data_IF_323510505093
#
_entry.id   IF_323510505093
#
_cell.length_a   1.000
_cell.length_b   1.000
_cell.length_c   1.000
_cell.angle_alpha   90.00
_cell.angle_beta   90.00
_cell.angle_gamma   90.00
#
_symmetry.space_group_name_H-M   'P 1'
#
loop_
_entity.id
_entity.type
_entity.pdbx_description
1 polymer ?
#
# COMPACT_ATOMS: atom_id res chain seq x y z
N UNK A 1 -5.67 -15.82 6.60
CA UNK A 1 -5.12 -15.01 6.53
C UNK A 1 -4.25 -14.90 7.79
N UNK A 2 -3.44 -14.25 8.43
CA UNK A 2 -2.62 -14.24 9.27
C UNK A 2 -2.67 -13.38 10.18
N UNK A 3 -2.40 -13.92 11.56
CA UNK A 3 -2.81 -12.16 12.48
C UNK A 3 -1.22 -11.74 12.88
N UNK A 4 -0.89 -10.22 12.60
CA UNK A 4 0.47 -9.97 13.04
C UNK A 4 0.03 -8.30 13.51
N UNK A 5 1.16 -8.28 14.01
CA UNK A 5 1.42 -6.74 14.90
C UNK A 5 2.70 -5.81 14.30
N UNK A 6 2.28 -4.45 14.43
CA UNK A 6 2.48 -3.75 13.45
C UNK A 6 3.84 -3.03 14.28
N UNK A 7 4.98 -3.80 13.83
CA UNK A 7 6.62 -3.16 14.66
C UNK A 7 6.96 -1.24 14.09
N UNK A 8 6.71 -1.65 12.85
CA UNK A 8 7.29 -0.20 12.14
C UNK A 8 6.70 -0.33 10.62
N UNK A 9 6.38 1.56 10.61
CA UNK A 9 6.31 1.64 9.09
C UNK A 9 7.58 1.87 8.38
N UNK A 10 7.71 0.63 7.70
CA UNK A 10 9.38 1.49 6.91
C UNK A 10 9.05 2.32 5.66
N UNK A 11 7.71 2.10 5.13
CA UNK A 11 7.59 3.34 4.28
C UNK A 11 5.86 3.13 3.81
N UNK A 12 5.55 3.65 2.47
CA UNK A 12 4.02 4.20 2.49
C UNK A 12 3.57 3.03 2.28
N UNK A 13 3.99 2.13 1.70
CA UNK A 13 3.15 0.42 1.37
C UNK A 13 3.93 -0.77 2.10
N UNK A 14 5.09 -0.47 2.94
CA UNK A 14 5.48 -1.58 3.47
C UNK A 14 5.79 -1.28 5.14
N UNK A 15 5.32 -2.36 5.60
CA UNK A 15 5.59 -2.70 6.94
C UNK A 15 6.97 -3.41 7.79
N UNK A 16 7.00 -3.90 8.70
CA UNK A 16 7.65 -4.44 9.40
C UNK A 16 6.30 -4.83 10.35
N UNK A 17 6.55 -6.08 10.52
CA UNK A 17 5.29 -6.99 11.61
C UNK A 17 6.42 -7.86 12.51
N UNK A 18 5.40 -8.32 13.44
CA UNK A 18 5.66 -9.76 14.04
C UNK A 18 4.13 -10.57 13.67
N UNK A 19 4.60 -11.83 13.18
CA UNK A 19 3.38 -12.58 13.02
C UNK A 19 3.32 -13.32 14.25
N UNK A 20 2.25 -13.98 14.48
CA UNK A 20 1.18 -14.70 15.50
C UNK A 20 2.51 -15.80 16.06
N UNK A 21 3.49 -16.04 15.72
CA UNK A 21 4.49 -17.14 15.93
C UNK A 21 5.75 -16.62 16.13
N UNK A 22 5.75 -15.37 16.62
CA UNK A 22 6.78 -14.24 16.74
C UNK A 22 7.82 -14.43 16.11
N UNK A 23 7.92 -14.38 14.81
CA UNK A 23 8.73 -14.05 13.72
C UNK A 23 8.29 -12.63 13.01
N UNK A 24 9.50 -12.07 12.69
CA UNK A 24 9.71 -10.56 12.49
C UNK A 24 9.53 -10.73 10.78
N UNK A 25 8.53 -10.09 10.40
CA UNK A 25 8.66 -10.10 8.85
C UNK A 25 8.50 -8.81 7.97
N UNK A 26 9.24 -8.62 6.82
CA UNK A 26 8.88 -7.15 6.21
C UNK A 26 7.69 -7.66 5.13
N UNK A 27 6.68 -6.95 5.14
CA UNK A 27 5.25 -6.99 4.00
C UNK A 27 5.25 -5.80 3.42
N UNK A 28 5.49 -6.12 2.10
CA UNK A 28 4.93 -5.12 1.05
C UNK A 28 3.88 -5.37 0.76
N UNK A 29 2.64 -4.72 0.71
CA UNK A 29 1.11 -4.27 0.35
C UNK A 29 1.36 -5.01 -0.72
N UNK A 30 0.31 -5.67 -1.27
CA UNK A 30 -0.27 -6.13 -2.94
C UNK A 30 -0.82 -5.09 -3.65
N UNK A 31 -0.42 -5.18 -4.88
CA UNK A 31 -1.05 -4.39 -5.84
C UNK A 31 -1.56 -2.73 -5.51
N UNK A 32 -0.64 -2.19 -4.86
CA UNK A 32 -0.61 -0.63 -4.27
C UNK A 32 0.66 -0.54 -4.45
N UNK A 33 0.60 1.52 -4.54
CA UNK A 33 1.99 1.80 -4.63
C UNK A 33 1.34 3.25 -4.35
N UNK A 34 2.54 3.45 -2.76
CA UNK A 34 1.98 4.88 -2.17
C UNK A 34 3.00 5.72 -2.27
N UNK A 35 3.29 7.19 -2.59
CA UNK A 35 3.87 7.76 -2.66
C UNK A 35 4.79 8.00 -1.38
N UNK A 36 6.10 8.02 -1.50
CA UNK A 36 7.07 7.63 -0.49
C UNK A 36 7.56 9.17 0.22
N UNK A 37 8.14 9.27 1.82
CA UNK A 37 8.29 10.49 1.91
C UNK A 37 9.69 10.66 1.90
N UNK A 38 10.52 9.56 1.89
CA UNK A 38 12.15 9.93 1.84
C UNK A 38 12.62 8.77 0.45
N UNK A 39 12.02 8.89 -0.57
CA UNK A 39 12.68 8.45 -1.93
C UNK A 39 13.78 8.99 -1.85
N UNK A 40 14.82 8.36 -2.42
CA UNK A 40 16.27 8.36 -2.40
C UNK A 40 16.56 8.98 -3.68
N UNK A 41 16.12 9.61 -5.04
CA UNK A 41 16.34 10.23 -5.90
C UNK A 41 15.28 11.46 -5.83
N UNK A 42 14.07 11.59 -4.93
CA UNK A 42 12.90 12.71 -5.48
C UNK A 42 12.59 13.10 -3.98
N UNK A 43 13.49 12.21 -2.79
CA UNK A 43 12.69 13.05 -1.59
C UNK A 43 10.95 12.73 -1.32
N UNK A 44 10.62 13.80 -0.83
CA UNK A 44 9.11 14.20 -0.90
C UNK A 44 8.38 14.31 -1.82
N UNK A 45 7.78 13.18 -1.75
CA UNK A 45 7.17 13.07 -3.10
C UNK A 45 5.15 13.57 -2.47
N UNK A 46 4.64 14.08 -3.60
CA UNK A 46 3.35 14.60 -3.45
C UNK A 46 2.27 13.34 -2.99
N UNK A 47 1.89 14.26 -1.64
CA UNK A 47 0.98 13.14 -0.77
C UNK A 47 1.66 12.32 -0.23
N UNK A 48 2.98 12.48 0.05
CA UNK A 48 3.70 11.05 1.12
C UNK A 48 3.13 11.25 2.14
N UNK A 49 3.25 12.68 3.03
CA UNK A 49 3.05 12.91 4.62
C UNK A 49 2.06 12.87 4.40
N UNK A 50 0.78 13.09 3.54
CA UNK A 50 -1.14 12.73 3.96
C UNK A 50 -1.03 11.35 3.96
N UNK A 51 -0.13 10.73 3.03
CA UNK A 51 -0.40 9.09 3.33
C UNK A 51 -0.18 8.21 4.17
N UNK A 52 1.11 8.89 4.47
CA UNK A 52 2.05 8.33 6.02
C UNK A 52 1.31 9.06 7.51
N UNK A 53 0.61 10.04 7.47
CA UNK A 53 -0.38 10.45 8.60
C UNK A 53 -1.89 9.70 8.52
N UNK A 54 -2.46 9.05 7.39
CA UNK A 54 -3.40 8.12 7.13
C UNK A 54 -3.46 6.90 7.96
N UNK A 55 -2.21 6.22 7.48
CA UNK A 55 -1.64 5.05 7.81
C UNK A 55 -1.27 5.03 9.22
N UNK A 56 -0.79 5.51 9.37
CA UNK A 56 -0.43 5.96 10.91
C UNK A 56 -2.03 6.33 12.28
N UNK A 57 -2.71 6.61 11.39
CA UNK A 57 -4.09 6.37 11.92
C UNK A 57 -4.90 5.84 11.80
N UNK A 58 -4.91 4.93 11.20
CA UNK A 58 -5.53 3.90 11.10
C UNK A 58 -5.10 2.45 11.21
N UNK A 59 -3.55 2.18 11.39
CA UNK A 59 -2.60 1.19 11.03
C UNK A 59 -1.38 1.40 12.04
N UNK A 60 -1.74 2.32 13.10
CA UNK A 60 -0.79 2.69 14.47
C UNK A 60 0.55 1.30 14.38
N UNK A 61 1.83 1.70 14.92
CA UNK A 61 2.59 1.07 15.66
C UNK A 61 1.88 0.04 16.69
N UNK A 62 2.34 -1.24 17.06
CA UNK A 62 1.35 -1.72 17.98
C UNK A 62 -0.25 -2.24 17.44
N UNK A 63 -0.82 -1.91 16.28
CA UNK A 63 -2.01 -2.08 16.11
C UNK A 63 -2.15 -3.95 15.32
N UNK A 64 -2.76 -4.62 15.82
CA UNK A 64 -2.79 -5.64 15.10
C UNK A 64 -3.47 -5.69 13.91
N UNK A 65 -3.49 -6.29 12.98
CA UNK A 65 -3.65 -6.75 11.11
C UNK A 65 -3.50 -8.22 10.77
N UNK A 66 -4.67 -8.38 9.72
CA UNK A 66 -4.62 -9.39 9.48
C UNK A 66 -4.00 -9.30 7.93
N UNK A 67 -3.11 -10.36 7.53
CA UNK A 67 -2.41 -10.35 6.41
C UNK A 67 -3.11 -11.38 5.77
N UNK A 68 -3.48 -11.11 4.42
CA UNK A 68 -4.10 -12.22 3.48
C UNK A 68 -3.10 -12.26 2.52
N UNK A 69 -2.26 -13.56 1.88
CA UNK A 69 -1.50 -13.79 0.85
C UNK A 69 -2.69 -13.96 -0.07
N UNK A 70 -1.84 -13.96 -1.36
CA UNK A 70 -2.65 -14.52 -2.31
C UNK A 70 -1.53 -15.82 -2.73
N UNK A 71 -1.57 -16.14 -4.01
CA UNK A 71 -0.86 -17.59 -4.61
C UNK A 71 0.41 -17.08 -4.80
N UNK A 72 1.01 -16.05 -4.60
CA UNK A 72 2.42 -15.82 -4.74
C UNK A 72 2.69 -14.99 -3.07
N UNK A 73 3.51 -15.89 -2.13
CA UNK A 73 3.58 -15.38 -0.93
C UNK A 73 4.86 -14.49 -0.62
N UNK A 74 6.10 -14.02 -1.80
CA UNK A 74 7.18 -13.53 -1.36
C UNK A 74 7.48 -12.89 -2.93
N UNK A 75 8.35 -11.74 -3.10
CA UNK A 75 8.92 -10.95 -4.42
C UNK A 75 10.20 -11.13 -4.20
N UNK A 76 10.70 -10.92 -5.08
CA UNK A 76 12.37 -11.03 -5.16
C UNK A 76 13.26 -10.32 -4.42
N UNK A 77 12.95 -9.45 -3.78
CA UNK A 77 13.37 -8.73 -2.41
C UNK A 77 13.03 -10.15 -0.94
N UNK A 78 12.47 -11.10 -1.48
CA UNK A 78 12.26 -12.07 -0.31
C UNK A 78 11.31 -11.35 0.96
N UNK A 79 10.85 -10.62 0.67
CA UNK A 79 9.51 -9.61 1.46
C UNK A 79 8.60 -10.46 1.33
N UNK A 80 7.68 -10.73 2.56
CA UNK A 80 6.44 -10.80 2.15
C UNK A 80 5.28 -9.99 1.75
N UNK A 81 4.72 -10.96 0.51
CA UNK A 81 3.37 -9.54 -0.15
C UNK A 81 2.03 -10.25 0.36
N UNK A 82 1.27 -9.32 0.92
CA UNK A 82 0.25 -9.42 1.37
C UNK A 82 -0.99 -8.45 1.43
N UNK A 83 -2.07 -8.38 1.10
CA UNK A 83 -3.31 -7.53 0.86
C UNK A 83 -3.34 -7.19 2.80
N UNK A 84 -3.12 -5.72 3.28
CA UNK A 84 -3.54 -6.09 4.42
C UNK A 84 -4.84 -5.43 5.25
N UNK A 85 -5.67 -6.47 5.91
CA UNK A 85 -6.48 -5.87 7.05
C UNK A 85 -6.99 -5.17 7.79
N UNK A 86 -7.79 -4.43 8.12
CA UNK A 86 -7.63 -3.94 9.68
C UNK A 86 -9.01 -3.96 10.17
N UNK A 87 -9.11 -3.96 11.15
CA UNK A 87 -10.66 -4.52 11.86
C UNK A 87 -11.97 -4.55 11.09
N UNK A 88 -11.90 -5.47 9.54
CA UNK A 88 -12.18 -6.27 8.64
C UNK A 88 -12.24 -5.08 7.50
N UNK A 89 -11.52 -4.02 7.03
CA UNK A 89 -11.37 -3.51 6.20
C UNK A 89 -10.24 -3.47 5.40
N UNK A 90 -10.03 -3.29 4.20
CA UNK A 90 -8.65 -3.71 3.54
C UNK A 90 -7.79 -2.26 3.63
N UNK A 91 -7.01 -2.01 3.93
CA UNK A 91 -6.32 -1.25 3.83
C UNK A 91 -5.46 -0.05 2.22
N UNK A 92 -5.61 -1.49 1.75
CA UNK A 92 -5.37 -1.15 0.65
C UNK A 92 -5.91 -0.38 -0.43
N UNK A 93 -7.35 -0.80 -0.66
CA UNK A 93 -8.69 -0.16 -0.88
C UNK A 93 -8.83 1.22 -0.17
N UNK A 94 -8.55 1.02 1.39
CA UNK A 94 -8.70 2.24 2.01
C UNK A 94 -8.09 3.67 1.11
N UNK A 95 -6.26 3.29 1.23
CA UNK A 95 -5.53 3.96 0.80
C UNK A 95 -6.46 4.36 -1.16
N UNK A 96 -6.23 3.40 -1.43
CA UNK A 96 -6.60 4.04 -3.12
C UNK A 96 -7.85 5.01 -3.41
N UNK A 97 -8.91 4.54 -2.37
CA UNK A 97 -10.33 4.86 -2.04
C UNK A 97 -9.94 6.68 -1.82
N UNK A 98 -8.88 7.35 -0.86
CA UNK A 98 -8.54 8.53 -1.05
C UNK A 98 -7.53 9.10 -2.15
N UNK A 99 -7.51 8.45 -3.02
CA UNK A 99 -6.04 8.98 -3.57
C UNK A 99 -4.28 8.84 -2.83
N UNK A 100 -4.43 8.09 -2.20
CA UNK A 100 -2.94 8.03 -1.33
C UNK A 100 -2.14 6.96 -1.75
N UNK A 101 -2.51 6.70 -2.75
CA UNK A 101 -2.26 4.75 -2.79
C UNK A 101 -3.12 4.90 -4.78
N UNK A 102 -2.38 4.14 -5.58
CA UNK A 102 -2.51 3.83 -6.61
C UNK A 102 -2.21 2.16 -7.16
N UNK A 103 -3.01 1.88 -8.16
CA UNK A 103 -2.92 0.64 -8.31
C UNK A 103 -1.75 0.37 -9.23
N UNK A 104 -0.94 -0.43 -8.71
CA UNK A 104 0.61 -0.89 -9.17
C UNK A 104 1.12 -2.31 -9.32
N UNK A 105 2.18 -2.43 -10.04
CA UNK A 105 2.83 -3.53 -8.96
C UNK A 105 2.07 -5.23 -9.17
N UNK A 106 1.12 -5.12 -10.25
CA UNK A 106 0.93 -6.52 -10.42
C UNK A 106 1.36 -7.50 -11.07
N UNK A 107 1.97 -8.55 -10.32
CA UNK A 107 3.13 -9.37 -10.49
C UNK A 107 1.94 -10.98 -10.52
N UNK A 108 1.51 -11.35 -12.06
CA UNK A 108 0.97 -12.76 -11.83
C UNK A 108 1.74 -13.68 -11.10
N UNK A 109 1.12 -14.42 -9.77
CA UNK A 109 -0.37 -14.73 -10.14
C UNK A 109 -0.68 -14.09 -9.54
N UNK A 110 -0.96 -12.99 -8.42
CA UNK A 110 -1.30 -12.05 -7.21
C UNK A 110 -2.05 -11.00 -8.15
N UNK A 111 -3.54 -10.97 -8.28
CA UNK A 111 -4.38 -10.80 -8.70
C UNK A 111 -5.76 -10.47 -8.09
N UNK A 112 -6.35 -11.25 -6.75
CA UNK A 112 -7.06 -11.21 -5.90
C UNK A 112 -7.72 -10.39 -6.27
N UNK A 113 -7.52 -9.01 -6.04
CA UNK A 113 -8.41 -7.94 -6.08
C UNK A 113 -8.27 -6.75 -6.87
N UNK A 114 -7.12 -7.13 -7.88
CA UNK A 114 -7.08 -6.07 -9.01
C UNK A 114 -8.19 -5.06 -9.30
N UNK A 115 -9.57 -5.59 -9.71
CA UNK A 115 -10.12 -5.46 -10.44
C UNK A 115 -11.17 -4.46 -9.68
N UNK A 116 -11.07 -4.87 -8.60
CA UNK A 116 -11.97 -4.19 -7.34
C UNK A 116 -11.11 -2.62 -7.06
N UNK A 117 -9.41 -2.88 -6.56
CA UNK A 117 -9.08 -1.88 -6.31
C UNK A 117 -8.90 -0.99 -7.82
N UNK A 118 -8.98 -1.41 -9.11
CA UNK A 118 -9.06 -0.53 -10.62
C UNK A 118 -10.42 0.37 -10.00
N UNK A 119 -11.66 -0.51 -10.15
CA UNK A 119 -13.18 0.20 -9.61
C UNK A 119 -12.74 1.35 -9.08
N UNK A 120 -12.04 0.79 -7.42
CA UNK A 120 -12.18 2.08 -6.68
C UNK A 120 -11.45 3.30 -7.09
N UNK A 121 -9.77 3.11 -7.91
CA UNK A 121 -9.12 4.04 -8.39
C UNK A 121 -9.85 4.72 -9.14
N UNK A 122 -10.65 4.67 -10.51
CA UNK A 122 -11.35 5.19 -11.35
C UNK A 122 -12.47 6.01 -10.73
N UNK A 123 -13.24 5.44 -9.32
CA UNK A 123 -13.97 6.33 -8.78
C UNK A 123 -13.17 7.39 -7.91
N UNK A 124 -11.94 7.24 -7.18
CA UNK A 124 -11.57 8.09 -6.62
C UNK A 124 -9.88 9.49 -7.93
N UNK A 125 -10.01 9.16 -8.79
CA UNK A 125 -10.11 10.06 -9.78
C UNK A 125 -11.11 10.95 -10.42
N UNK A 126 -12.61 10.03 -10.82
CA UNK A 126 -13.23 10.52 -10.34
C UNK A 126 -13.68 12.04 -9.99
N UNK A 127 -13.50 11.87 -8.65
CA UNK A 127 -13.58 12.72 -7.60
C UNK A 127 -12.04 13.24 -7.32
N UNK A 128 -11.02 13.48 -7.84
CA UNK A 128 -10.01 14.54 -7.96
C UNK A 128 -9.50 14.23 -6.83
N UNK A 129 -8.84 12.88 -6.31
CA UNK A 129 -8.63 12.69 -5.15
C UNK A 129 -7.14 12.48 -5.00
N UNK A 130 -6.53 13.38 -4.18
CA UNK A 130 -5.19 13.11 -3.78
C UNK A 130 -4.12 13.07 -5.09
N UNK A 131 -3.25 11.63 -5.29
CA UNK A 131 -2.09 11.56 -6.39
C UNK A 131 -3.40 11.46 -7.86
N UNK A 132 -4.52 11.00 -7.67
CA UNK A 132 -5.39 11.03 -8.20
C UNK A 132 -5.93 11.44 -9.46
N UNK A 133 -5.47 13.12 -8.58
CA UNK A 133 -5.63 14.43 -9.58
C UNK A 133 -4.99 14.34 -10.92
N UNK A 134 -5.63 14.72 -12.36
CA UNK A 134 -5.07 14.17 -13.38
C UNK A 134 -3.87 14.79 -13.59
N UNK A 135 -3.70 16.16 -12.98
CA UNK A 135 -2.58 16.89 -12.63
C UNK A 135 -0.90 16.05 -12.19
N UNK A 136 -1.83 15.70 -11.23
CA UNK A 136 -0.52 14.91 -10.45
C UNK A 136 0.05 13.72 -10.80
N UNK A 137 -0.83 13.00 -11.10
CA UNK A 137 -0.92 11.57 -12.10
C UNK A 137 0.03 11.76 -12.83
N UNK A 138 -0.52 12.56 -14.02
CA UNK A 138 0.75 12.86 -15.52
C UNK A 138 1.77 13.49 -15.31
N UNK A 139 2.39 14.31 -13.92
CA UNK A 139 3.47 14.38 -13.75
C UNK A 139 4.68 13.89 -13.55
N UNK A 140 3.95 13.35 -12.19
CA UNK A 140 4.44 12.52 -11.41
C UNK A 140 4.77 10.88 -11.45
N UNK A 141 3.89 10.47 -12.12
CA UNK A 141 3.61 8.86 -12.35
C UNK A 141 3.83 8.48 -13.44
N UNK A 142 3.25 9.12 -14.60
CA UNK A 142 3.68 8.84 -16.52
C UNK A 142 4.28 8.84 -16.40
N UNK A 143 5.82 10.13 -16.12
CA UNK A 143 7.10 10.50 -16.43
C UNK A 143 8.32 9.87 -15.85
N UNK A 144 8.21 9.51 -14.71
CA UNK A 144 9.51 9.19 -13.99
C UNK A 144 9.51 7.39 -13.97
N UNK A 145 8.23 6.46 -14.64
CA UNK A 145 8.63 4.92 -14.97
C UNK A 145 8.77 4.55 -16.19
N UNK A 146 8.84 5.33 -17.02
CA UNK A 146 9.96 4.80 -18.03
C UNK A 146 11.62 4.04 -17.98
#
# INVERSE_FOLDING_TARGET
MIKATILEHIDGDTFRVTLANDKVEVVRFLCIDKPEVHHPRLGLQPFGLEGAAFTAKYAPVGKEVELEMDVGVRDKFKRLVAYVWIDGQLLNRMLVERGLARVAYIYLPNTKYVDYLEKTQKKAQKEKRGILLNLIWKYFFHSYHK
#
